data_IF_036611405361
#
_entry.id   IF_036611405361
#
_cell.length_a   1.000
_cell.length_b   1.000
_cell.length_c   1.000
_cell.angle_alpha   90.00
_cell.angle_beta   90.00
_cell.angle_gamma   90.00
#
_symmetry.space_group_name_H-M   'P 1'
#
loop_
_entity.id
_entity.type
_entity.pdbx_description
1 polymer ?
#
# COMPACT_ATOMS: atom_id res chain seq x y z
N UNK A 1 -14.50 -32.81 24.38
CA UNK A 1 -15.43 -32.26 23.66
C UNK A 1 -14.51 -31.48 22.31
N UNK A 2 -14.29 -31.78 21.36
CA UNK A 2 -13.99 -31.26 20.33
C UNK A 2 -14.86 -29.99 19.54
N UNK A 3 -14.67 -28.92 19.83
CA UNK A 3 -15.24 -27.42 19.44
C UNK A 3 -15.60 -28.02 17.86
N UNK A 4 -16.36 -27.19 17.26
CA UNK A 4 -16.65 -27.12 15.78
C UNK A 4 -16.06 -26.92 14.57
N UNK A 5 -15.53 -27.71 14.02
CA UNK A 5 -14.19 -26.84 12.72
C UNK A 5 -14.75 -26.36 11.52
N UNK A 6 -15.67 -25.32 12.14
CA UNK A 6 -16.70 -24.61 11.05
C UNK A 6 -17.04 -23.35 11.69
N UNK A 7 -16.37 -22.58 11.41
CA UNK A 7 -16.96 -20.78 12.12
C UNK A 7 -18.11 -20.48 10.48
N UNK A 8 -19.16 -19.95 11.41
CA UNK A 8 -20.27 -20.02 10.54
C UNK A 8 -20.31 -18.97 9.79
N UNK A 9 -20.40 -18.72 8.57
CA UNK A 9 -20.55 -17.91 6.99
C UNK A 9 -21.54 -16.72 7.52
N UNK A 10 -22.22 -16.41 8.55
CA UNK A 10 -23.38 -15.53 8.60
C UNK A 10 -23.42 -14.51 9.55
N UNK A 11 -21.94 -13.80 9.72
CA UNK A 11 -21.43 -12.32 10.59
C UNK A 11 -22.03 -11.10 9.26
N UNK A 12 -21.89 -11.44 8.31
CA UNK A 12 -21.98 -10.03 7.31
C UNK A 12 -23.13 -10.03 6.28
N UNK A 13 -24.14 -9.20 6.61
CA UNK A 13 -25.16 -9.70 5.49
C UNK A 13 -24.23 -8.76 4.24
N UNK A 14 -24.64 -9.33 3.24
CA UNK A 14 -24.29 -9.32 1.73
C UNK A 14 -24.76 -7.65 1.50
N UNK A 15 -23.69 -7.00 0.84
CA UNK A 15 -23.94 -5.83 0.22
C UNK A 15 -24.56 -5.59 -1.23
N UNK A 16 -26.17 -5.42 -1.29
CA UNK A 16 -26.64 -5.36 -2.61
C UNK A 16 -26.21 -4.28 -3.38
N UNK A 17 -25.88 -4.57 -4.50
CA UNK A 17 -25.98 -3.06 -5.49
C UNK A 17 -26.71 -3.63 -7.05
N UNK A 18 -27.36 -2.87 -7.34
CA UNK A 18 -27.66 -3.12 -8.92
C UNK A 18 -26.57 -2.69 -10.00
N UNK A 19 -26.26 -3.82 -10.84
CA UNK A 19 -25.25 -3.75 -11.63
C UNK A 19 -25.54 -4.48 -13.13
N UNK A 20 -25.13 -3.78 -14.18
CA UNK A 20 -25.86 -3.90 -15.70
C UNK A 20 -25.54 -5.33 -16.20
N UNK A 21 -26.63 -6.11 -16.53
CA UNK A 21 -26.63 -7.39 -16.73
C UNK A 21 -25.51 -7.69 -18.00
N UNK A 22 -24.62 -8.43 -18.45
CA UNK A 22 -23.83 -8.07 -19.79
C UNK A 22 -24.19 -8.69 -20.61
N UNK A 23 -25.20 -10.01 -20.08
CA UNK A 23 -26.25 -10.58 -21.24
C UNK A 23 -26.87 -9.93 -22.12
N UNK A 24 -27.37 -9.53 -21.07
CA UNK A 24 -29.03 -8.60 -21.63
C UNK A 24 -28.95 -7.39 -21.83
N UNK A 25 -27.97 -6.61 -21.31
CA UNK A 25 -28.09 -5.30 -20.96
C UNK A 25 -29.14 -4.71 -20.14
N UNK A 26 -29.89 -5.56 -19.68
CA UNK A 26 -30.74 -5.32 -18.02
C UNK A 26 -30.31 -5.04 -17.14
N UNK A 27 -30.66 -4.62 -16.00
CA UNK A 27 -29.68 -4.51 -14.57
C UNK A 27 -30.51 -5.78 -13.91
N UNK A 28 -29.31 -6.32 -13.33
CA UNK A 28 -29.30 -7.42 -12.30
C UNK A 28 -29.30 -6.65 -10.67
N UNK A 29 -28.73 -7.79 -9.81
CA UNK A 29 -28.46 -7.83 -8.33
C UNK A 29 -26.73 -8.38 -8.55
N UNK A 30 -26.16 -7.74 -8.14
CA UNK A 30 -24.59 -7.85 -7.47
C UNK A 30 -25.03 -8.16 -6.00
N UNK A 31 -24.59 -8.87 -5.20
CA UNK A 31 -24.29 -9.11 -3.68
C UNK A 31 -23.35 -9.55 -3.46
N UNK A 32 -22.44 -8.28 -3.05
CA UNK A 32 -20.91 -8.12 -2.42
C UNK A 32 -21.24 -9.02 -0.29
N UNK A 33 -19.81 -10.43 -1.10
CA UNK A 33 -19.87 -10.59 0.74
C UNK A 33 -18.23 -10.20 0.85
N UNK A 34 -17.94 -9.61 1.69
CA UNK A 34 -16.34 -9.75 2.26
C UNK A 34 -16.61 -10.71 3.68
N UNK A 35 -15.78 -11.68 3.04
CA UNK A 35 -15.65 -13.19 3.78
C UNK A 35 -14.17 -12.97 4.30
N UNK A 36 -13.53 -13.78 5.12
CA UNK A 36 -12.35 -14.42 5.49
C UNK A 36 -12.13 -15.82 5.82
N UNK A 37 -11.69 -16.63 4.73
CA UNK A 37 -11.40 -17.59 4.55
C UNK A 37 -10.03 -18.10 5.39
N UNK A 38 -10.23 -18.90 6.69
CA UNK A 38 -9.28 -19.73 7.76
C UNK A 38 -8.35 -19.79 7.02
N UNK A 39 -7.29 -19.00 7.39
CA UNK A 39 -5.96 -19.76 6.82
C UNK A 39 -5.50 -18.99 5.23
N UNK A 40 -6.52 -18.06 5.26
CA UNK A 40 -5.90 -17.32 3.65
C UNK A 40 -6.72 -15.94 3.53
N UNK A 41 -6.68 -15.20 3.16
CA UNK A 41 -7.04 -13.62 3.34
C UNK A 41 -8.02 -13.30 2.83
N UNK A 42 -8.66 -12.05 3.36
CA UNK A 42 -9.61 -11.06 3.22
C UNK A 42 -10.06 -11.73 1.51
N UNK A 43 -11.38 -11.77 1.23
CA UNK A 43 -11.58 -12.11 -0.45
C UNK A 43 -13.02 -11.03 -0.20
N UNK A 44 -13.48 -10.74 -1.53
CA UNK A 44 -14.69 -10.01 -1.89
C UNK A 44 -15.60 -11.05 -2.58
N UNK A 45 -16.40 -11.46 -2.53
CA UNK A 45 -16.87 -12.81 -3.03
C UNK A 45 -18.23 -11.61 -3.57
N UNK A 46 -18.16 -11.27 -5.22
CA UNK A 46 -19.29 -10.60 -5.80
C UNK A 46 -20.06 -11.86 -6.89
N UNK A 47 -21.38 -12.10 -6.22
CA UNK A 47 -22.89 -13.08 -7.15
C UNK A 47 -23.94 -12.17 -7.70
N UNK A 48 -23.54 -11.79 -8.67
CA UNK A 48 -24.46 -11.13 -9.75
C UNK A 48 -25.27 -12.17 -10.10
N UNK A 49 -26.57 -12.03 -10.07
CA UNK A 49 -27.76 -12.82 -10.43
C UNK A 49 -28.66 -11.68 -11.61
N UNK A 50 -29.12 -11.88 -12.48
CA UNK A 50 -30.19 -11.22 -13.61
C UNK A 50 -31.31 -11.81 -13.27
N UNK A 51 -32.66 -11.05 -12.98
CA UNK A 51 -34.21 -11.71 -13.07
C UNK A 51 -34.68 -11.90 -14.55
N UNK A 52 -33.84 -11.19 -15.08
CA UNK A 52 -34.55 -11.11 -16.56
C UNK A 52 -34.39 -12.12 -17.77
N UNK A 53 -32.62 -12.40 -17.30
CA UNK A 53 -32.69 -13.76 -18.35
C UNK A 53 -31.85 -15.07 -17.69
N UNK A 54 -32.17 -14.90 -16.16
CA UNK A 54 -31.36 -15.86 -15.42
C UNK A 54 -30.22 -15.93 -15.43
N UNK A 55 -29.31 -15.23 -15.65
CA UNK A 55 -27.68 -15.04 -16.08
C UNK A 55 -27.32 -14.77 -14.35
N UNK A 56 -26.24 -15.96 -14.26
CA UNK A 56 -25.39 -15.44 -12.63
C UNK A 56 -24.07 -16.07 -12.95
N UNK A 57 -23.71 -14.88 -12.71
CA UNK A 57 -22.14 -14.69 -12.55
C UNK A 57 -21.39 -14.86 -11.16
N UNK A 58 -20.57 -15.48 -10.72
CA UNK A 58 -19.60 -15.14 -8.86
C UNK A 58 -18.31 -14.84 -9.51
N UNK A 59 -17.71 -13.81 -9.00
CA UNK A 59 -16.58 -13.07 -9.21
C UNK A 59 -16.32 -13.31 -7.57
N UNK A 60 -14.73 -13.14 -8.04
CA UNK A 60 -13.72 -13.21 -6.68
C UNK A 60 -12.42 -12.29 -6.64
N UNK A 61 -12.66 -11.72 -5.63
CA UNK A 61 -11.68 -10.49 -5.88
C UNK A 61 -11.14 -10.12 -4.81
N UNK A 62 -9.51 -10.79 -4.81
CA UNK A 62 -9.10 -10.30 -3.30
C UNK A 62 -8.87 -9.44 -3.02
N UNK A 63 -8.92 -8.93 -1.79
CA UNK A 63 -9.26 -7.10 -1.35
C UNK A 63 -7.65 -6.74 -0.37
N UNK A 64 -7.05 -7.89 -0.49
CA UNK A 64 -5.14 -7.49 0.03
C UNK A 64 -4.84 -7.29 -1.03
N UNK A 65 -3.41 -6.63 -0.71
CA UNK A 65 -2.26 -6.75 -1.90
C UNK A 65 -1.62 -7.90 -2.24
N UNK A 66 -1.13 -7.70 -3.34
CA UNK A 66 -0.56 -9.10 -4.05
C UNK A 66 1.04 -9.50 -2.70
N UNK A 67 1.20 -10.86 -3.48
CA UNK A 67 2.02 -10.91 -2.34
C UNK A 67 3.46 -10.69 -3.34
N UNK A 68 4.78 -10.66 -2.00
CA UNK A 68 5.92 -10.11 -2.03
C UNK A 68 6.79 -11.36 -3.18
N UNK A 69 6.06 -12.45 -3.18
CA UNK A 69 6.45 -13.34 -4.28
C UNK A 69 5.45 -14.18 -4.95
N UNK A 70 5.56 -14.51 -6.70
CA UNK A 70 4.98 -15.61 -7.18
C UNK A 70 5.22 -17.11 -6.37
N UNK A 71 3.65 -17.31 -7.09
CA UNK A 71 3.98 -19.28 -6.66
C UNK A 71 3.38 -19.64 -7.66
N UNK A 72 3.78 -21.04 -7.22
CA UNK A 72 3.37 -22.52 -8.23
C UNK A 72 3.11 -23.54 -7.48
N UNK A 73 1.56 -23.76 -7.23
CA UNK A 73 0.89 -24.71 -6.86
C UNK A 73 1.36 -26.24 -7.57
N UNK A 74 1.66 -27.22 -7.23
CA UNK A 74 1.70 -28.43 -8.00
C UNK A 74 1.06 -29.07 -7.01
N UNK A 75 -0.18 -29.68 -7.24
CA UNK A 75 -1.35 -30.86 -6.65
C UNK A 75 -0.93 -31.89 -7.71
N UNK A 76 -1.34 -33.22 -6.96
CA UNK A 76 -0.45 -34.34 -7.69
C UNK A 76 -2.05 -34.84 -7.44
N UNK A 77 -2.83 -35.43 -8.25
CA UNK A 77 -4.18 -36.01 -8.09
C UNK A 77 -4.02 -37.59 -8.67
N UNK A 78 -4.40 -38.29 -7.04
CA UNK A 78 -4.19 -39.62 -6.39
C UNK A 78 -5.75 -40.03 -6.46
N UNK A 79 -6.17 -39.55 -6.06
CA UNK A 79 -7.63 -39.77 -5.43
C UNK A 79 -8.86 -39.24 -5.80
N UNK A 80 -9.58 -39.87 -6.77
CA UNK A 80 -10.84 -39.10 -7.31
C UNK A 80 -11.59 -38.04 -6.07
N UNK A 81 -11.98 -39.51 -4.78
CA UNK A 81 -13.00 -38.48 -4.11
C UNK A 81 -12.22 -37.41 -3.23
N UNK A 82 -11.18 -37.48 -2.65
CA UNK A 82 -10.24 -36.70 -1.80
C UNK A 82 -10.11 -35.60 -2.42
N UNK A 83 -9.17 -35.74 -3.53
CA UNK A 83 -8.29 -34.42 -4.32
C UNK A 83 -9.57 -33.68 -5.01
N UNK A 84 -10.57 -34.64 -5.89
CA UNK A 84 -11.12 -33.52 -6.89
C UNK A 84 -12.11 -32.91 -6.52
N UNK A 85 -12.50 -32.89 -4.54
CA UNK A 85 -13.10 -31.87 -3.80
C UNK A 85 -12.39 -31.12 -2.94
N UNK A 86 -11.23 -31.09 -3.56
CA UNK A 86 -10.72 -29.79 -2.65
C UNK A 86 -10.83 -28.46 -3.35
N UNK A 87 -11.23 -27.52 -2.28
CA UNK A 87 -10.94 -26.16 -2.71
C UNK A 87 -10.26 -25.40 -3.38
N UNK A 88 -10.50 -24.81 -4.80
CA UNK A 88 -9.63 -24.27 -5.71
C UNK A 88 -9.59 -22.84 -5.34
N UNK A 89 -8.95 -21.92 -4.94
CA UNK A 89 -9.01 -20.18 -5.80
C UNK A 89 -8.34 -20.17 -6.71
N UNK A 90 -8.57 -19.96 -7.92
CA UNK A 90 -7.61 -19.67 -9.34
C UNK A 90 -7.96 -17.90 -8.93
N UNK A 91 -6.47 -17.05 -8.92
CA UNK A 91 -6.94 -16.05 -8.97
C UNK A 91 -6.79 -15.12 -10.46
N UNK A 92 -6.87 -13.98 -10.75
CA UNK A 92 -7.32 -13.42 -12.11
C UNK A 92 -5.89 -13.06 -12.75
N UNK A 93 -4.67 -13.40 -12.31
CA UNK A 93 -3.29 -13.33 -12.80
C UNK A 93 -3.07 -15.16 -13.12
N UNK A 94 -3.64 -15.98 -12.14
CA UNK A 94 -3.12 -17.67 -12.15
C UNK A 94 -3.35 -18.11 -13.77
N UNK A 95 -2.29 -19.08 -13.92
CA UNK A 95 -2.69 -19.86 -15.16
C UNK A 95 -2.08 -21.56 -14.61
N UNK A 96 -3.40 -22.02 -15.34
CA UNK A 96 -3.84 -23.43 -14.75
C UNK A 96 -3.23 -24.51 -15.72
N UNK A 97 -2.38 -25.65 -15.58
CA UNK A 97 -1.95 -26.41 -16.57
C UNK A 97 -2.15 -27.52 -16.04
N UNK A 98 -2.64 -28.52 -17.22
CA UNK A 98 -2.60 -29.62 -16.54
C UNK A 98 -1.27 -30.36 -17.53
N UNK A 99 -0.31 -31.26 -16.40
CA UNK A 99 0.84 -31.13 -16.80
C UNK A 99 1.00 -32.29 -18.25
N UNK A 100 0.41 -33.37 -17.96
CA UNK A 100 -0.10 -34.60 -18.86
C UNK A 100 -0.72 -34.58 -19.82
N UNK A 101 -1.21 -33.17 -20.44
CA UNK A 101 -2.29 -33.19 -21.47
C UNK A 101 -1.56 -31.80 -21.90
N UNK A 102 -0.33 -31.52 -21.74
CA UNK A 102 0.03 -29.92 -21.84
C UNK A 102 -0.73 -28.72 -22.29
N UNK A 103 -2.20 -28.86 -21.67
CA UNK A 103 -3.13 -28.14 -21.53
C UNK A 103 -2.92 -27.05 -20.32
N UNK A 104 -2.70 -25.61 -21.00
CA UNK A 104 -2.73 -24.20 -20.15
C UNK A 104 -4.29 -23.85 -20.35
N UNK A 105 -4.87 -23.26 -19.10
CA UNK A 105 -5.69 -22.15 -18.83
C UNK A 105 -5.33 -21.20 -18.66
N UNK A 106 -5.17 -19.96 -19.81
CA UNK A 106 -4.57 -18.73 -19.18
C UNK A 106 -5.02 -17.81 -18.29
N UNK A 107 -4.30 -17.05 -18.00
CA UNK A 107 -4.42 -15.77 -16.44
C UNK A 107 -5.85 -15.44 -17.62
N UNK A 108 -6.36 -14.85 -16.55
CA UNK A 108 -7.74 -13.70 -17.02
C UNK A 108 -7.84 -13.13 -16.10
N UNK A 109 -7.05 -11.88 -16.68
CA UNK A 109 -7.00 -10.13 -16.05
C UNK A 109 -8.37 -9.68 -15.56
N UNK A 110 -9.49 -10.13 -15.58
CA UNK A 110 -10.81 -9.91 -14.92
C UNK A 110 -11.86 -10.33 -13.82
N UNK A 111 -11.30 -11.51 -13.76
CA UNK A 111 -11.92 -13.11 -12.77
C UNK A 111 -11.22 -13.76 -12.24
N UNK A 112 -11.22 -13.86 -10.41
CA UNK A 112 -10.73 -14.85 -9.78
C UNK A 112 -11.85 -15.68 -9.81
N UNK A 113 -11.43 -16.76 -9.90
CA UNK A 113 -12.71 -17.90 -9.88
C UNK A 113 -12.25 -18.92 -8.47
N UNK A 114 -13.59 -19.03 -7.45
CA UNK A 114 -13.53 -20.28 -5.99
C UNK A 114 -14.03 -21.16 -6.91
N UNK A 115 -13.66 -22.26 -6.77
CA UNK A 115 -14.33 -23.45 -7.32
C UNK A 115 -13.77 -25.10 -6.63
N UNK A 116 -14.03 -26.03 -6.84
CA UNK A 116 -13.29 -27.36 -6.47
C UNK A 116 -12.04 -27.50 -7.67
N UNK A 117 -11.89 -28.27 -7.68
CA UNK A 117 -10.71 -29.25 -8.83
C UNK A 117 -11.24 -29.84 -10.09
N UNK A 118 -12.40 -30.55 -9.47
CA UNK A 118 -13.74 -30.94 -10.21
C UNK A 118 -14.43 -29.78 -11.43
N UNK A 119 -14.37 -28.67 -10.38
CA UNK A 119 -15.17 -27.71 -11.09
C UNK A 119 -14.47 -26.94 -12.16
N UNK A 120 -13.44 -26.71 -11.75
CA UNK A 120 -12.11 -26.27 -12.97
C UNK A 120 -12.15 -27.51 -13.78
N UNK A 121 -11.93 -28.84 -13.72
CA UNK A 121 -12.30 -29.47 -15.32
C UNK A 121 -13.24 -29.20 -16.13
N UNK A 122 -14.63 -29.39 -14.82
CA UNK A 122 -15.79 -29.35 -15.64
C UNK A 122 -16.09 -28.09 -16.78
N UNK A 123 -15.52 -27.04 -16.20
CA UNK A 123 -15.40 -25.46 -16.39
C UNK A 123 -14.89 -25.66 -18.00
N UNK A 124 -13.61 -26.01 -18.33
CA UNK A 124 -12.93 -26.38 -19.08
C UNK A 124 -13.47 -27.18 -20.23
N UNK A 125 -13.90 -28.69 -19.87
CA UNK A 125 -14.82 -29.12 -21.11
C UNK A 125 -16.01 -28.12 -21.33
N UNK A 126 -16.56 -27.26 -20.33
CA UNK A 126 -17.88 -26.97 -21.30
C UNK A 126 -17.05 -25.42 -21.51
N UNK A 127 -16.29 -24.70 -22.02
CA UNK A 127 -15.78 -23.92 -22.85
C UNK A 127 -15.26 -24.18 -23.91
N UNK A 128 -14.48 -25.46 -23.72
CA UNK A 128 -13.93 -26.05 -25.09
C UNK A 128 -14.98 -26.48 -26.34
N UNK A 129 -16.04 -27.05 -25.57
CA UNK A 129 -17.04 -27.55 -26.05
C UNK A 129 -18.26 -26.78 -26.40
N UNK A 130 -18.42 -25.77 -25.84
CA UNK A 130 -19.79 -24.37 -26.47
C UNK A 130 -19.32 -24.32 -27.93
N UNK A 131 -18.14 -24.25 -28.85
CA UNK A 131 -17.81 -24.01 -29.82
C UNK A 131 -17.68 -25.39 -31.21
N UNK A 132 -17.71 -26.27 -30.83
CA UNK A 132 -17.60 -27.76 -31.44
C UNK A 132 -18.44 -27.97 -32.19
N UNK A 133 -19.80 -27.31 -32.18
CA UNK A 133 -20.63 -27.48 -33.57
C UNK A 133 -20.40 -27.13 -34.34
N UNK A 134 -19.59 -25.74 -34.10
CA UNK A 134 -19.54 -24.56 -35.31
C UNK A 134 -18.38 -25.42 -36.25
N UNK A 135 -17.30 -25.66 -35.19
CA UNK A 135 -16.26 -26.63 -35.66
C UNK A 135 -16.02 -27.50 -37.00
N UNK A 136 -17.14 -28.58 -36.33
CA UNK A 136 -17.67 -29.20 -36.94
C UNK A 136 -17.54 -29.17 -38.47
N UNK A 137 -18.57 -27.91 -38.69
CA UNK A 137 -18.98 -27.64 -39.50
C UNK A 137 -17.83 -26.91 -40.74
N UNK A 138 -16.82 -26.01 -39.89
CA UNK A 138 -15.75 -25.33 -40.23
C UNK A 138 -14.55 -26.22 -40.48
N UNK A 139 -14.21 -26.62 -39.92
CA UNK A 139 -12.27 -27.89 -39.77
C UNK A 139 -12.62 -29.01 -39.17
N UNK A 140 -13.12 -29.44 -39.41
CA UNK A 140 -13.22 -30.94 -39.42
C UNK A 140 -12.21 -31.38 -38.60
N UNK A 141 -10.43 -30.98 -38.78
CA UNK A 141 -9.56 -31.93 -38.27
C UNK A 141 -8.90 -30.79 -36.53
N UNK A 142 -9.30 -29.92 -36.76
CA UNK A 142 -9.35 -28.78 -35.31
C UNK A 142 -10.79 -29.56 -34.19
N UNK A 143 -12.08 -29.91 -35.05
CA UNK A 143 -12.91 -30.48 -33.94
C UNK A 143 -12.22 -32.01 -33.24
N UNK A 144 -11.73 -32.60 -34.06
CA UNK A 144 -11.39 -34.32 -34.06
C UNK A 144 -10.09 -34.06 -32.65
N UNK A 145 -9.30 -32.79 -33.09
CA UNK A 145 -8.17 -32.94 -31.72
C UNK A 145 -8.85 -32.30 -30.13
N UNK A 146 -9.55 -31.42 -30.47
CA UNK A 146 -10.03 -30.87 -29.67
C UNK A 146 -11.25 -31.90 -28.85
N UNK A 147 -12.00 -32.75 -29.27
CA UNK A 147 -12.68 -34.10 -28.55
C UNK A 147 -11.87 -34.71 -28.52
N UNK A 148 -10.14 -35.26 -28.57
CA UNK A 148 -9.57 -35.62 -28.09
C UNK A 148 -9.05 -35.01 -26.80
N UNK A 149 -9.00 -34.16 -26.81
CA UNK A 149 -8.37 -33.30 -25.09
C UNK A 149 -9.96 -33.57 -24.22
N UNK A 150 -10.83 -33.17 -24.79
CA UNK A 150 -12.60 -33.39 -24.20
C UNK A 150 -12.21 -34.65 -23.41
N UNK A 151 -11.92 -35.58 -24.21
CA UNK A 151 -12.10 -37.16 -23.85
C UNK A 151 -11.25 -37.20 -22.47
N UNK A 152 -9.43 -36.51 -22.76
CA UNK A 152 -9.01 -36.86 -21.71
C UNK A 152 -9.10 -35.87 -20.61
N UNK A 153 -10.11 -35.07 -20.56
CA UNK A 153 -10.18 -34.35 -19.35
C UNK A 153 -11.69 -35.18 -18.64
N UNK A 154 -12.50 -35.92 -19.35
CA UNK A 154 -13.37 -36.51 -18.76
C UNK A 154 -12.62 -38.08 -17.86
N UNK A 155 -11.94 -38.31 -18.30
CA UNK A 155 -11.14 -39.33 -17.97
C UNK A 155 -10.54 -39.50 -16.34
N UNK A 156 -9.88 -37.73 -16.56
CA UNK A 156 -9.73 -37.03 -15.23
C UNK A 156 -10.77 -36.63 -14.47
N UNK A 157 -11.88 -36.57 -14.84
CA UNK A 157 -12.90 -36.74 -13.72
C UNK A 157 -13.84 -38.60 -13.70
N UNK A 158 -12.93 -38.91 -14.10
CA UNK A 158 -13.37 -40.28 -13.75
C UNK A 158 -12.14 -40.57 -12.67
N UNK A 159 -11.34 -40.20 -12.33
CA UNK A 159 -10.57 -40.75 -11.36
C UNK A 159 -9.05 -41.48 -11.72
N UNK A 160 -8.73 -40.95 -13.48
CA UNK A 160 -7.19 -40.79 -13.68
C UNK A 160 -6.54 -40.00 -12.74
N UNK A 161 -4.97 -40.48 -12.85
CA UNK A 161 -3.85 -39.45 -12.21
C UNK A 161 -3.63 -38.39 -13.30
N UNK A 162 -3.25 -37.13 -12.68
CA UNK A 162 -2.80 -36.07 -13.10
C UNK A 162 -2.04 -34.99 -12.19
N UNK A 163 -1.20 -34.03 -13.05
CA UNK A 163 -0.90 -32.88 -12.35
C UNK A 163 -1.37 -31.84 -12.77
N UNK A 164 -2.02 -30.92 -11.52
CA UNK A 164 -2.49 -30.13 -11.67
C UNK A 164 -1.31 -29.07 -11.61
N UNK A 165 -0.68 -27.81 -12.19
CA UNK A 165 0.19 -26.68 -11.81
C UNK A 165 -0.95 -25.44 -11.37
N UNK A 166 -0.66 -24.71 -10.80
CA UNK A 166 -1.00 -23.51 -10.15
C UNK A 166 -0.30 -22.47 -10.78
N UNK A 167 0.16 -21.51 -11.32
CA UNK A 167 0.89 -20.61 -11.87
C UNK A 167 0.87 -19.20 -11.60
N UNK A 168 0.71 -18.73 -10.00
CA UNK A 168 -0.14 -17.20 -9.80
C UNK A 168 1.16 -16.45 -9.81
N UNK A 169 1.62 -15.43 -10.17
CA UNK A 169 2.87 -14.13 -10.44
C UNK A 169 2.26 -13.36 -8.81
N UNK A 170 0.19 -12.99 -8.77
CA UNK A 170 0.24 -12.29 -7.69
C UNK A 170 -0.19 -13.00 -6.30
N UNK A 171 0.58 -14.33 -6.54
CA UNK A 171 0.94 -15.28 -5.42
C UNK A 171 -0.30 -15.30 -4.42
N UNK A 172 -1.98 -15.37 -4.89
CA UNK A 172 -3.11 -15.08 -4.75
C UNK A 172 -3.97 -16.40 -4.52
N UNK A 173 -3.26 -17.68 -5.39
CA UNK A 173 -4.32 -18.64 -5.69
C UNK A 173 -3.96 -19.69 -4.81
N UNK A 174 -4.89 -20.57 -4.32
CA UNK A 174 -4.92 -21.61 -3.20
C UNK A 174 -5.38 -23.10 -3.67
N UNK A 175 -5.06 -24.03 -2.95
CA UNK A 175 -5.89 -25.38 -2.80
C UNK A 175 -5.56 -25.78 -1.80
N UNK A 176 -6.74 -26.25 -1.30
CA UNK A 176 -7.19 -26.71 0.46
C UNK A 176 -6.01 -28.06 0.65
N UNK A 177 -5.64 -27.58 1.85
CA UNK A 177 -4.53 -28.64 2.23
C UNK A 177 -5.79 -29.72 3.14
N UNK A 178 -5.64 -30.67 2.79
CA UNK A 178 -6.74 -32.10 3.87
C UNK A 178 -5.99 -32.49 5.04
N UNK A 179 -4.67 -32.22 5.36
CA UNK A 179 -3.82 -32.93 6.03
C UNK A 179 -3.56 -31.46 7.32
N UNK A 180 -4.41 -30.29 7.59
CA UNK A 180 -4.13 -30.01 8.23
C UNK A 180 -4.48 -30.39 9.78
N UNK A 181 -3.34 -30.23 10.87
CA UNK A 181 -2.19 -28.69 10.62
C UNK A 181 -1.23 -29.55 9.94
N UNK A 182 -0.93 -30.68 9.40
CA UNK A 182 0.01 -30.55 9.15
C UNK A 182 0.69 -30.58 7.34
N UNK A 183 1.54 -30.13 6.46
CA UNK A 183 1.92 -30.26 5.57
C UNK A 183 1.24 -31.51 4.48
N UNK A 184 0.34 -30.91 3.22
CA UNK A 184 -0.15 -32.29 2.38
C UNK A 184 1.02 -32.66 1.44
N UNK A 185 1.27 -34.22 1.60
CA UNK A 185 2.29 -34.50 0.43
C UNK A 185 1.97 -34.16 -0.55
N UNK A 186 0.80 -34.35 -0.80
CA UNK A 186 0.47 -34.45 -2.75
C UNK A 186 0.39 -32.67 -3.05
N UNK A 187 0.59 -31.84 -2.01
CA UNK A 187 0.61 -30.65 -2.52
C UNK A 187 2.09 -30.09 -2.31
N UNK A 188 3.15 -29.76 -3.51
CA UNK A 188 4.37 -28.62 -3.47
C UNK A 188 4.05 -27.74 -4.13
N UNK A 189 4.35 -26.37 -2.92
CA UNK A 189 4.56 -24.84 -3.16
C UNK A 189 5.80 -24.34 -3.21
N UNK A 190 5.90 -23.81 -4.62
CA UNK A 190 7.08 -22.99 -5.10
C UNK A 190 6.79 -21.73 -5.15
N UNK A 191 7.59 -21.01 -4.33
CA UNK A 191 7.97 -19.08 -4.17
C UNK A 191 8.61 -19.28 -5.50
N UNK A 192 8.56 -17.95 -6.14
CA UNK A 192 9.47 -17.53 -7.08
C UNK A 192 9.45 -15.50 -7.24
N UNK A 193 10.77 -15.46 -7.82
CA UNK A 193 10.29 -14.08 -7.73
C UNK A 193 10.18 -13.59 -8.93
N UNK A 194 9.14 -12.99 -9.04
CA UNK A 194 8.28 -12.39 -10.68
C UNK A 194 9.37 -11.79 -11.40
N UNK A 195 9.10 -12.23 -12.55
CA UNK A 195 9.69 -11.42 -13.79
C UNK A 195 9.22 -10.05 -14.14
N UNK A 196 10.25 -9.33 -14.81
CA UNK A 196 9.82 -8.03 -14.88
C UNK A 196 8.53 -8.04 -15.84
N UNK A 197 8.43 -9.01 -16.89
CA UNK A 197 7.11 -8.99 -17.76
C UNK A 197 5.92 -9.48 -16.81
N UNK A 198 6.14 -10.63 -15.67
CA UNK A 198 5.01 -10.62 -14.60
C UNK A 198 4.86 -9.35 -13.57
N UNK A 199 5.55 -8.64 -13.44
CA UNK A 199 5.29 -7.52 -12.55
C UNK A 199 4.16 -6.45 -13.47
N UNK A 200 4.96 -5.96 -14.65
CA UNK A 200 4.40 -5.27 -15.72
C UNK A 200 2.54 -5.64 -16.21
N UNK A 201 2.97 -7.40 -15.80
CA UNK A 201 1.35 -7.91 -16.05
C UNK A 201 -0.06 -7.99 -14.88
N UNK A 202 0.72 -7.69 -14.34
CA UNK A 202 0.27 -7.64 -12.34
C UNK A 202 -0.22 -5.79 -12.10
N UNK A 203 0.20 -5.61 -12.97
CA UNK A 203 0.41 -3.63 -12.53
C UNK A 203 1.02 -3.56 -11.84
N UNK A 204 1.97 -4.28 -11.43
CA UNK A 204 3.22 -4.13 -9.95
C UNK A 204 4.22 -3.58 -10.95
N UNK A 205 4.65 -2.15 -10.26
CA UNK A 205 5.54 -1.56 -11.32
C UNK A 205 6.78 -2.38 -11.31
N UNK A 206 7.68 -2.64 -12.15
CA UNK A 206 8.65 -3.39 -11.69
C UNK A 206 9.25 -2.68 -10.52
N UNK A 207 10.09 -4.24 -10.09
CA UNK A 207 10.96 -4.20 -8.53
C UNK A 207 11.96 -2.42 -8.93
N UNK A 208 12.68 -1.55 -10.01
CA UNK A 208 13.07 -0.62 -10.07
C UNK A 208 11.36 0.62 -9.52
N UNK A 209 11.07 0.25 -8.52
CA UNK A 209 10.08 0.85 -7.81
C UNK A 209 10.27 0.34 -6.28
N UNK A 210 11.46 0.54 -6.01
CA UNK A 210 11.83 1.76 -4.61
C UNK A 210 10.21 2.85 -4.34
N UNK A 211 9.66 2.61 -3.23
CA UNK A 211 8.42 3.18 -2.95
C UNK A 211 8.70 4.41 -3.63
N UNK A 212 7.23 5.41 -3.36
CA UNK A 212 7.37 6.56 -3.86
C UNK A 212 8.32 7.47 -3.40
N UNK A 213 8.86 7.32 -2.52
CA UNK A 213 9.94 8.19 -1.48
C UNK A 213 11.55 7.66 -2.03
N UNK A 214 11.42 5.97 -2.18
CA UNK A 214 12.94 5.53 -2.94
C UNK A 214 12.84 5.96 -4.23
N UNK A 215 11.78 6.19 -4.75
CA UNK A 215 11.27 6.59 -6.67
C UNK A 215 12.16 7.89 -6.94
N UNK A 216 11.59 8.29 -5.87
CA UNK A 216 12.18 10.10 -6.18
C UNK A 216 13.99 10.17 -5.63
N UNK A 217 14.25 9.06 -5.15
CA UNK A 217 15.91 8.73 -4.67
C UNK A 217 16.89 8.03 -5.58
N UNK A 218 16.23 7.79 -6.64
CA UNK A 218 16.87 7.06 -7.91
C UNK A 218 16.58 8.35 -8.79
N UNK A 219 15.72 8.65 -9.07
CA UNK A 219 15.32 9.70 -9.78
C UNK A 219 15.98 11.05 -9.83
N UNK A 220 16.52 10.95 -8.32
CA UNK A 220 17.73 12.10 -7.89
C UNK A 220 18.96 12.06 -8.48
N UNK A 221 19.37 11.01 -7.88
CA UNK A 221 20.89 10.45 -9.08
C UNK A 221 20.72 10.87 -10.55
N UNK A 222 19.24 11.10 -10.90
CA UNK A 222 19.96 11.39 -12.78
C UNK A 222 19.37 12.83 -12.87
N UNK A 223 18.80 13.35 -11.40
CA UNK A 223 17.67 14.42 -11.73
C UNK A 223 18.66 16.06 -12.01
N UNK A 224 20.12 15.40 -11.78
CA UNK A 224 20.93 16.93 -11.83
C UNK A 224 20.76 17.04 -13.99
N UNK A 225 20.19 16.36 -14.62
CA UNK A 225 19.57 16.86 -16.20
C UNK A 225 18.23 17.25 -16.90
N UNK A 226 17.31 16.93 -15.69
CA UNK A 226 15.85 17.49 -15.82
C UNK A 226 15.11 19.08 -15.58
N UNK A 227 16.46 19.63 -16.38
CA UNK A 227 15.56 21.78 -16.49
C UNK A 227 15.03 21.35 -17.42
N UNK A 228 13.57 21.60 -17.32
CA UNK A 228 13.20 22.32 -18.84
C UNK A 228 13.56 23.38 -19.54
N UNK A 229 14.63 23.32 -20.33
CA UNK A 229 15.29 23.96 -21.28
C UNK A 229 15.02 25.11 -21.58
N UNK A 230 13.55 25.64 -22.18
CA UNK A 230 13.06 26.82 -22.53
C UNK A 230 12.16 27.30 -21.09
N UNK A 231 12.15 27.26 -20.08
CA UNK A 231 11.60 27.56 -18.48
C UNK A 231 12.37 28.03 -17.49
N UNK A 232 13.47 27.18 -17.17
CA UNK A 232 14.31 26.96 -16.05
C UNK A 232 13.03 26.08 -14.40
N UNK A 233 12.21 25.83 -15.00
CA UNK A 233 10.75 25.72 -13.71
C UNK A 233 11.19 24.39 -13.29
N UNK A 234 11.35 23.85 -12.59
CA UNK A 234 11.09 22.01 -11.68
C UNK A 234 9.89 21.24 -12.58
N UNK A 235 9.72 19.99 -13.04
CA UNK A 235 8.73 19.44 -13.62
C UNK A 235 8.13 18.75 -12.42
N UNK A 236 6.76 18.96 -12.47
CA UNK A 236 5.60 18.93 -11.80
C UNK A 236 5.23 17.43 -11.98
N UNK A 237 5.40 16.41 -10.78
CA UNK A 237 4.77 14.95 -11.80
C UNK A 237 3.63 14.42 -10.77
N UNK A 238 2.52 14.41 -11.56
CA UNK A 238 1.54 14.17 -11.27
C UNK A 238 1.05 12.49 -10.90
N UNK A 239 0.26 11.86 -10.28
CA UNK A 239 0.18 10.61 -10.07
C UNK A 239 -1.30 10.39 -9.51
N UNK A 240 -2.24 9.12 -10.20
CA UNK A 240 -3.52 9.19 -9.50
C UNK A 240 -3.75 8.34 -8.10
N UNK A 241 -4.05 9.17 -7.70
CA UNK A 241 -4.58 8.21 -5.96
C UNK A 241 -5.72 8.40 -5.39
N UNK A 242 -6.27 7.97 -4.31
CA UNK A 242 -7.55 8.20 -3.53
C UNK A 242 -7.16 9.04 -2.55
N UNK A 243 -8.30 9.94 -2.77
CA UNK A 243 -8.17 10.42 -1.18
C UNK A 243 -8.22 10.25 -0.04
N UNK A 244 -7.27 10.59 1.14
CA UNK A 244 -7.57 10.21 2.42
C UNK A 244 -8.73 10.49 3.05
N UNK A 245 -9.40 11.27 2.90
CA UNK A 245 -10.54 12.10 3.49
C UNK A 245 -12.03 11.23 2.91
N UNK A 246 -12.37 11.02 2.00
CA UNK A 246 -13.61 10.36 1.19
C UNK A 246 -13.50 9.53 -0.15
N UNK A 247 -11.94 9.05 -0.18
CA UNK A 247 -11.82 8.04 -1.13
C UNK A 247 -12.18 7.87 -2.24
N UNK A 248 -12.75 8.92 -3.07
CA UNK A 248 -12.64 9.43 -4.17
C UNK A 248 -10.98 9.32 -4.66
N UNK A 249 -11.16 9.43 -6.38
CA UNK A 249 -10.10 8.90 -7.30
C UNK A 249 -9.24 10.32 -7.30
N UNK A 250 -7.89 10.99 -6.74
CA UNK A 250 -7.97 12.74 -7.05
C UNK A 250 -6.18 12.05 -7.05
N UNK A 251 -5.89 13.54 -7.93
CA UNK A 251 -4.11 13.59 -8.41
C UNK A 251 -3.28 14.15 -7.33
N UNK A 252 -2.33 13.15 -6.68
CA UNK A 252 -1.66 14.00 -5.99
C UNK A 252 0.33 14.61 -6.74
N UNK A 253 0.10 15.73 -6.63
CA UNK A 253 1.56 16.37 -7.13
C UNK A 253 2.48 16.19 -6.38
N UNK A 254 3.81 15.73 -6.69
CA UNK A 254 5.13 15.26 -6.51
C UNK A 254 6.05 16.65 -7.02
N UNK A 255 6.76 17.12 -6.25
CA UNK A 255 7.93 17.86 -6.37
C UNK A 255 9.29 17.43 -6.09
N UNK A 256 10.13 17.34 -6.70
CA UNK A 256 11.67 17.20 -5.69
C UNK A 256 12.36 18.15 -6.21
N UNK A 257 12.94 18.45 -4.53
CA UNK A 257 14.05 19.70 -4.88
C UNK A 257 14.74 19.84 -3.99
N UNK A 258 15.69 20.66 -4.41
CA UNK A 258 17.08 20.37 -3.67
C UNK A 258 17.06 21.82 -2.92
N UNK A 259 16.86 21.95 -1.57
CA UNK A 259 17.24 23.29 -0.84
C UNK A 259 18.74 23.60 -0.60
N UNK A 260 18.97 24.25 -0.92
CA UNK A 260 20.63 24.86 -0.58
C UNK A 260 20.90 24.69 0.53
N UNK A 261 22.26 24.23 1.09
CA UNK A 261 22.72 23.52 2.36
C UNK A 261 21.81 22.84 3.09
N UNK A 262 20.72 22.22 2.17
CA UNK A 262 20.24 21.38 3.30
C UNK A 262 19.76 19.87 2.34
N UNK A 263 19.53 18.88 2.67
CA UNK A 263 19.43 17.46 2.44
C UNK A 263 18.51 17.74 0.99
N UNK A 264 18.14 17.12 -0.33
CA UNK A 264 16.96 17.11 -1.32
C UNK A 264 15.60 16.48 -0.24
N UNK A 265 14.51 17.13 -1.08
CA UNK A 265 13.32 17.34 -0.51
C UNK A 265 12.05 16.72 -1.10
N UNK A 266 11.12 15.80 -0.94
CA UNK A 266 9.89 15.99 -2.57
C UNK A 266 8.61 16.61 -1.28
N UNK A 267 8.14 16.94 -1.88
CA UNK A 267 6.93 17.48 -1.62
C UNK A 267 5.59 16.78 -2.60
N UNK A 268 4.90 16.38 -1.43
CA UNK A 268 3.65 15.86 -2.42
C UNK A 268 2.49 16.42 -1.59
N UNK A 269 1.70 17.18 -2.81
CA UNK A 269 0.35 17.62 -3.01
C UNK A 269 -0.53 16.95 -3.01
N UNK A 270 -1.47 17.07 -2.59
CA UNK A 270 -3.07 16.15 -2.71
C UNK A 270 -4.11 17.30 -2.27
N UNK A 271 -4.81 17.50 -3.80
CA UNK A 271 -6.24 18.52 -3.66
C UNK A 271 -7.22 18.03 -4.22
N UNK A 272 -8.56 17.43 -3.45
CA UNK A 272 -9.25 16.50 -3.61
C UNK A 272 -10.55 17.62 -3.77
N UNK A 273 -10.82 17.53 -5.60
CA UNK A 273 -11.89 18.25 -6.29
C UNK A 273 -13.14 17.74 -5.69
N UNK A 274 -13.38 16.72 -5.11
CA UNK A 274 -14.75 16.30 -4.50
C UNK A 274 -15.39 16.88 -3.31
N UNK A 275 -14.55 16.80 -2.56
CA UNK A 275 -14.40 17.32 -0.99
C UNK A 275 -13.85 18.21 -0.35
N UNK A 276 -12.75 18.77 -1.24
CA UNK A 276 -11.92 19.79 -0.79
C UNK A 276 -10.59 19.49 -0.19
N UNK A 277 -10.77 18.51 0.49
CA UNK A 277 -9.83 18.11 1.18
C UNK A 277 -8.34 18.63 0.80
N UNK A 278 -7.23 18.82 1.29
CA UNK A 278 -5.60 18.91 0.84
C UNK A 278 -4.70 18.58 1.91
N UNK A 279 -4.24 17.68 1.43
CA UNK A 279 -3.28 17.70 1.82
C UNK A 279 -1.51 17.99 1.11
N UNK A 280 -0.56 18.63 1.96
CA UNK A 280 1.01 19.02 1.97
C UNK A 280 2.03 18.01 2.55
N UNK A 281 2.30 17.09 1.96
CA UNK A 281 3.36 16.27 2.80
C UNK A 281 4.90 16.38 2.09
N UNK A 282 5.68 16.71 3.41
CA UNK A 282 6.97 17.05 2.53
C UNK A 282 7.61 15.75 3.83
N UNK A 283 8.62 15.12 2.73
CA UNK A 283 9.53 13.74 3.19
C UNK A 283 10.95 14.19 2.77
N UNK A 284 12.18 14.51 3.52
CA UNK A 284 13.51 14.70 3.31
C UNK A 284 13.74 13.27 2.56
N UNK A 285 14.26 13.35 0.87
CA UNK A 285 15.09 12.27 0.85
C UNK A 285 16.62 12.10 1.70
N UNK A 286 17.17 11.14 0.94
CA UNK A 286 18.67 10.77 1.42
C UNK A 286 18.68 9.60 2.34
N UNK A 287 19.63 9.52 2.91
CA UNK A 287 19.93 8.10 3.81
C UNK A 287 20.04 8.70 5.21
N UNK A 288 19.16 8.18 5.96
CA UNK A 288 18.60 8.28 7.05
C UNK A 288 19.93 8.87 7.92
N UNK A 289 19.70 9.82 8.38
CA UNK A 289 21.12 10.90 9.36
C UNK A 289 21.26 10.05 10.29
N UNK A 290 22.89 9.50 10.43
CA UNK A 290 23.36 9.70 11.46
C UNK A 290 23.13 9.81 12.77
N UNK A 291 23.36 11.01 13.30
CA UNK A 291 23.09 11.96 14.25
C UNK A 291 21.81 13.23 14.30
N UNK A 292 21.00 13.05 15.40
CA UNK A 292 19.89 14.23 15.76
C UNK A 292 20.35 15.59 15.52
N UNK A 293 19.58 16.36 15.32
CA UNK A 293 19.71 17.98 15.02
C UNK A 293 19.14 18.56 15.53
N UNK A 294 19.31 19.51 16.25
CA UNK A 294 18.58 20.65 17.41
C UNK A 294 19.10 22.16 16.54
N UNK A 295 18.40 22.89 16.25
CA UNK A 295 18.24 24.09 15.81
C UNK A 295 17.35 25.19 17.10
N UNK A 296 18.46 25.81 17.61
CA UNK A 296 17.79 26.95 18.30
C UNK A 296 18.22 28.02 17.38
N UNK A 297 16.93 28.74 17.55
CA UNK A 297 16.94 30.06 16.83
C UNK A 297 16.13 31.38 17.70
N UNK A 298 17.33 32.47 17.87
CA UNK A 298 16.42 33.26 19.00
C UNK A 298 15.99 34.45 17.68
N UNK A 299 14.10 34.15 17.73
CA UNK A 299 13.72 35.53 16.55
C UNK A 299 14.09 36.82 17.18
N UNK A 300 14.35 37.95 16.59
CA UNK A 300 14.59 38.96 16.96
C UNK A 300 14.02 39.92 16.27
N UNK A 301 13.86 40.00 15.08
CA UNK A 301 12.95 40.99 14.19
C UNK A 301 11.88 40.33 13.79
N UNK A 302 10.67 40.92 12.99
CA UNK A 302 9.48 40.57 12.19
C UNK A 302 10.15 40.17 11.08
N UNK A 303 11.70 40.13 10.29
CA UNK A 303 11.49 39.40 9.14
C UNK A 303 11.94 38.14 9.06
N UNK A 304 12.68 37.88 10.61
CA UNK A 304 12.48 36.20 11.05
C UNK A 304 11.20 35.33 10.83
N UNK A 305 10.35 35.93 10.72
CA UNK A 305 9.04 34.73 10.65
C UNK A 305 9.33 34.88 8.97
N UNK A 306 9.58 35.73 7.94
CA UNK A 306 9.58 35.20 7.14
C UNK A 306 10.25 34.21 6.62
N UNK A 307 11.60 33.53 7.47
CA UNK A 307 12.53 32.66 6.81
C UNK A 307 11.58 31.11 6.46
N UNK A 308 12.19 30.56 5.13
CA UNK A 308 11.54 29.08 5.03
C UNK A 308 12.13 28.12 6.44
N UNK A 309 11.38 27.52 6.58
CA UNK A 309 10.80 26.03 7.51
C UNK A 309 10.61 24.95 6.65
N UNK A 310 11.31 23.75 7.12
CA UNK A 310 10.94 22.92 6.59
C UNK A 310 10.84 21.47 7.79
N UNK A 311 9.33 21.72 8.91
CA UNK A 311 9.34 21.18 9.61
C UNK A 311 9.56 19.26 9.37
N UNK A 312 10.18 18.12 9.75
CA UNK A 312 9.56 16.75 9.48
C UNK A 312 8.54 16.71 10.64
N UNK A 313 8.20 14.86 10.47
CA UNK A 313 7.30 14.42 11.14
C UNK A 313 8.23 14.45 12.48
N UNK A 314 8.88 13.54 12.17
CA UNK A 314 10.23 13.42 13.72
C UNK A 314 10.33 13.89 14.33
N UNK A 315 10.13 15.71 14.24
CA UNK A 315 10.48 16.76 14.35
C UNK A 315 9.65 17.06 15.39
N UNK A 316 10.65 17.81 16.48
CA UNK A 316 9.60 18.12 18.13
C UNK A 316 9.94 19.75 17.38
N UNK A 317 9.12 20.65 18.18
CA UNK A 317 8.79 22.15 18.27
C UNK A 317 8.63 22.86 19.45
N UNK A 318 9.69 23.55 20.21
CA UNK A 318 9.37 24.08 21.25
C UNK A 318 9.35 25.93 21.08
N UNK A 319 8.77 26.68 22.00
CA UNK A 319 9.00 28.11 22.14
C UNK A 319 8.61 27.97 23.60
N UNK A 320 9.52 28.48 24.23
CA UNK A 320 9.90 28.30 25.68
C UNK A 320 8.82 29.29 26.22
N UNK A 321 9.58 30.70 25.86
CA UNK A 321 8.94 31.79 26.39
C UNK A 321 7.20 31.85 26.31
N UNK A 322 6.23 31.31 25.51
CA UNK A 322 4.99 31.20 25.19
C UNK A 322 4.78 29.81 26.01
N UNK A 323 5.68 28.78 26.63
CA UNK A 323 4.98 27.25 26.86
C UNK A 323 4.39 26.59 25.92
N UNK A 324 5.03 27.00 24.30
CA UNK A 324 4.68 25.73 23.29
C UNK A 324 5.34 24.45 23.36
N UNK A 325 5.11 23.54 23.44
CA UNK A 325 5.76 22.48 22.82
C UNK A 325 4.84 21.24 22.26
N UNK A 326 5.37 20.97 20.92
CA UNK A 326 4.45 19.69 19.92
C UNK A 326 5.98 18.63 19.71
N UNK A 327 5.31 17.77 20.22
CA UNK A 327 5.94 16.34 20.46
C UNK A 327 6.42 15.87 18.54
N UNK A 328 7.46 15.36 18.43
CA UNK A 328 7.08 14.47 17.27
C UNK A 328 5.66 13.69 16.96
N UNK A 329 5.54 13.75 15.70
CA UNK A 329 4.30 12.98 15.03
C UNK A 329 3.21 14.30 15.17
N UNK A 330 3.31 15.45 15.74
CA UNK A 330 2.09 16.43 15.72
C UNK A 330 2.61 17.22 14.41
N UNK A 331 1.43 17.69 13.73
CA UNK A 331 1.32 17.99 12.90
C UNK A 331 1.71 17.57 11.39
N UNK A 332 2.64 16.73 10.95
CA UNK A 332 2.85 15.81 10.22
C UNK A 332 4.28 16.71 9.40
N UNK A 333 4.85 16.40 8.99
CA UNK A 333 5.61 17.57 7.33
C UNK A 333 5.42 18.47 6.94
N UNK A 334 5.81 19.91 6.75
CA UNK A 334 5.48 20.86 6.32
C UNK A 334 6.55 21.60 6.13
N UNK A 335 6.40 22.12 4.67
CA UNK A 335 7.18 23.02 4.29
C UNK A 335 6.65 24.66 4.14
N UNK A 336 7.19 25.68 4.99
CA UNK A 336 6.49 26.66 4.91
C UNK A 336 6.99 28.18 5.58
N UNK A 337 6.63 29.17 5.53
CA UNK A 337 7.61 30.16 6.73
C UNK A 337 7.51 29.86 8.04
N UNK A 338 8.40 30.35 8.71
CA UNK A 338 7.93 30.66 10.78
C UNK A 338 6.38 30.99 11.14
N UNK A 339 6.36 32.59 10.29
CA UNK A 339 4.65 32.48 10.26
C UNK A 339 4.11 31.34 10.25
N UNK A 340 3.36 31.30 8.79
CA UNK A 340 2.59 30.26 8.40
C UNK A 340 2.77 29.33 9.53
N UNK A 341 3.77 28.44 9.72
CA UNK A 341 3.78 27.27 10.87
C UNK A 341 3.26 27.55 12.26
N UNK A 342 3.16 28.78 12.65
CA UNK A 342 2.79 29.86 13.89
C UNK A 342 1.42 29.49 13.60
N UNK A 343 1.11 30.22 12.55
CA UNK A 343 -0.90 30.57 12.49
C UNK A 343 -1.42 28.82 12.19
N UNK A 344 -0.80 27.96 11.51
CA UNK A 344 -1.90 26.92 11.57
C UNK A 344 -1.43 26.08 12.66
N UNK A 345 -0.05 26.13 13.55
CA UNK A 345 0.04 25.89 15.05
C UNK A 345 -1.20 25.94 16.06
N UNK A 346 -1.59 27.39 15.77
CA UNK A 346 -2.71 28.60 16.19
C UNK A 346 -4.15 27.73 15.74
N UNK A 347 -4.18 27.63 14.43
CA UNK A 347 -5.57 26.95 13.88
C UNK A 347 -5.86 25.62 14.64
N UNK A 348 -4.94 24.79 14.46
CA UNK A 348 -5.25 23.42 14.88
C UNK A 348 -5.55 22.88 16.55
N UNK A 349 -4.83 24.03 17.34
CA UNK A 349 -4.78 24.00 18.39
C UNK A 349 -6.40 24.57 18.99
N UNK A 350 -6.73 25.50 18.08
CA UNK A 350 -7.83 26.12 18.08
C UNK A 350 -8.94 25.43 18.11
N UNK A 351 -9.06 24.42 17.04
CA UNK A 351 -10.21 23.34 16.59
C UNK A 351 -10.31 22.57 17.43
N UNK A 352 -9.04 21.46 17.98
CA UNK A 352 -8.90 20.62 18.97
C UNK A 352 -9.57 21.43 20.32
N UNK A 353 -9.46 22.53 20.32
CA UNK A 353 -9.82 23.06 21.53
C UNK A 353 -11.45 22.87 22.27
N UNK A 354 -12.23 22.32 21.36
CA UNK A 354 -13.67 22.08 21.61
C UNK A 354 -13.69 20.82 22.73
N UNK A 355 -12.83 20.07 23.20
CA UNK A 355 -12.41 19.58 24.45
C UNK A 355 -12.48 20.18 26.02
N UNK A 356 -12.12 21.56 26.11
CA UNK A 356 -11.98 22.71 27.06
C UNK A 356 -13.08 23.41 26.39
N UNK A 357 -14.20 23.36 25.92
CA UNK A 357 -14.96 24.67 25.83
C UNK A 357 -16.30 23.60 26.48
N UNK A 358 -16.65 22.24 26.20
CA UNK A 358 -17.53 21.47 26.57
C UNK A 358 -17.79 22.02 28.16
N UNK A 359 -18.94 21.73 28.93
CA UNK A 359 -19.45 21.68 30.40
C UNK A 359 -18.58 20.74 31.66
N UNK A 360 -17.39 20.50 31.58
CA UNK A 360 -16.52 19.78 31.73
C UNK A 360 -15.05 20.92 32.17
N UNK A 361 -14.83 21.99 31.64
CA UNK A 361 -13.78 22.77 31.41
C UNK A 361 -14.17 23.47 32.36
N UNK A 362 -13.02 23.92 33.67
CA UNK A 362 -13.09 24.84 35.01
C UNK A 362 -12.58 26.32 33.54
N UNK A 363 -13.36 27.38 34.65
CA UNK A 363 -13.64 28.59 33.90
C UNK A 363 -12.06 29.15 33.88
N UNK A 364 -10.81 28.57 34.86
CA UNK A 364 -9.57 29.08 35.03
C UNK A 364 -8.83 28.32 33.58
N UNK A 365 -9.49 26.92 33.23
CA UNK A 365 -8.50 26.60 32.40
C UNK A 365 -8.73 26.95 31.18
N UNK A 366 -10.02 27.51 30.72
CA UNK A 366 -10.73 28.36 29.47
C UNK A 366 -9.49 30.19 29.21
N UNK A 367 -9.57 30.35 30.77
CA UNK A 367 -8.61 31.85 30.75
C UNK A 367 -6.96 31.52 30.24
N UNK A 368 -6.49 30.30 30.73
CA UNK A 368 -4.92 29.76 30.57
C UNK A 368 -5.12 29.75 29.25
N UNK A 369 -6.27 28.61 28.46
CA UNK A 369 -6.02 28.29 27.15
C UNK A 369 -6.26 30.14 26.15
N UNK A 370 -7.19 30.88 26.51
CA UNK A 370 -7.06 32.27 25.69
C UNK A 370 -6.05 32.68 25.67
N UNK A 371 -5.23 32.92 27.04
CA UNK A 371 -4.23 33.59 26.64
C UNK A 371 -2.94 33.03 26.21
N UNK A 372 -3.15 31.64 26.20
CA UNK A 372 -1.90 30.75 25.44
C UNK A 372 -2.41 31.33 23.99
N UNK A 373 -3.18 31.47 23.52
CA UNK A 373 -3.34 31.44 22.11
C UNK A 373 -3.48 32.75 21.85
N UNK A 374 -3.43 34.18 22.04
CA UNK A 374 -3.59 35.21 22.60
C UNK A 374 -2.11 35.69 21.98
N UNK A 375 -0.75 34.87 23.31
CA UNK A 375 0.45 34.95 22.92
C UNK A 375 0.90 34.48 22.34
N UNK A 376 0.62 33.04 21.54
CA UNK A 376 0.97 32.40 20.06
C UNK A 376 0.49 33.47 18.87
N UNK A 377 -1.05 34.08 18.91
CA UNK A 377 -0.86 34.83 17.78
C UNK A 377 -0.26 35.97 17.77
N UNK A 378 0.40 36.81 18.90
CA UNK A 378 1.43 38.05 19.10
C UNK A 378 2.72 37.59 18.93
N UNK A 379 3.22 36.37 18.46
CA UNK A 379 4.39 35.57 18.60
C UNK A 379 4.19 36.17 16.89
N UNK A 380 3.23 35.09 16.23
CA UNK A 380 2.80 34.99 14.99
C UNK A 380 2.92 36.36 14.09
N UNK A 381 2.43 37.65 14.95
CA UNK A 381 2.50 38.96 14.55
C UNK A 381 3.73 39.16 14.39
N UNK A 382 4.65 39.21 15.13
CA UNK A 382 5.90 39.80 14.88
C UNK A 382 5.82 40.87 16.29
N UNK A 383 5.05 40.42 16.78
CA UNK A 383 4.62 41.87 18.08
C UNK A 383 5.29 41.41 19.17
N UNK A 384 5.25 39.83 19.71
CA UNK A 384 6.19 39.27 20.72
C UNK A 384 7.70 38.68 20.86
N UNK A 385 8.18 39.84 20.84
CA UNK A 385 9.66 39.33 20.76
C UNK A 385 10.40 39.98 21.46
N UNK A 386 12.06 39.46 21.96
CA UNK A 386 12.43 38.32 21.06
C UNK A 386 11.76 36.63 21.98
N UNK A 387 11.86 36.11 20.43
CA UNK A 387 11.64 34.86 21.32
C UNK A 387 11.96 33.14 20.86
N UNK A 388 12.58 32.56 21.37
CA UNK A 388 13.63 31.36 21.02
C UNK A 388 12.85 29.99 20.51
N UNK A 389 13.17 30.03 19.06
CA UNK A 389 12.42 29.01 18.45
C UNK A 389 13.46 27.46 18.53
N UNK A 390 12.92 26.49 18.96
CA UNK A 390 13.70 25.08 18.66
C UNK A 390 12.92 24.15 18.57
N UNK A 391 14.15 23.56 17.41
CA UNK A 391 13.41 22.60 16.08
C UNK A 391 14.53 21.65 16.36
N UNK A 392 14.01 20.41 16.91
CA UNK A 392 14.95 18.87 17.57
C UNK A 392 14.35 18.08 16.57
N UNK A 393 14.83 17.65 16.13
CA UNK A 393 14.41 16.38 14.84
C UNK A 393 15.90 15.54 14.84
N UNK A 394 15.38 13.79 15.57
CA UNK A 394 16.64 13.04 15.85
C UNK A 394 16.88 12.44 14.22
N UNK A 395 16.30 12.46 13.14
CA UNK A 395 16.57 12.17 11.62
C UNK A 395 17.51 12.94 10.96
N UNK A 396 17.19 14.62 11.55
CA UNK A 396 18.23 15.49 10.88
C UNK A 396 17.57 15.73 9.31
N UNK A 397 15.87 15.75 9.13
CA UNK A 397 15.67 15.88 7.87
C UNK A 397 14.64 17.13 8.20
N UNK A 398 14.61 18.02 9.41
CA UNK A 398 13.97 19.61 9.43
C UNK A 398 14.94 20.77 9.16
N UNK A 399 14.27 21.97 8.66
CA UNK A 399 15.74 22.65 7.75
C UNK A 399 15.02 24.29 8.40
N UNK A 400 16.15 25.16 8.67
CA UNK A 400 15.18 26.46 8.90
C UNK A 400 16.38 27.53 8.33
N UNK A 401 15.64 28.52 7.83
CA UNK A 401 16.81 29.16 6.27
C UNK A 401 17.67 30.10 7.38
N UNK A 402 18.93 30.36 6.99
CA UNK A 402 20.11 31.03 7.11
C UNK A 402 20.17 31.87 6.60
N UNK A 403 19.51 33.18 6.33
CA UNK A 403 19.48 34.14 5.73
C UNK A 403 20.83 35.03 5.30
N UNK A 404 22.16 34.66 6.83
CA UNK A 404 23.00 35.12 6.34
C UNK A 404 24.57 33.87 5.51
N UNK A 405 23.82 32.87 5.00
CA UNK A 405 24.37 31.74 4.51
C UNK A 405 25.12 32.07 3.26
N UNK A 406 26.27 32.06 3.13
CA UNK A 406 26.94 30.62 3.55
C UNK A 406 27.83 31.39 4.86
N UNK A 407 27.38 32.67 5.71
CA UNK A 407 28.00 32.74 6.93
C UNK A 407 27.15 32.48 8.03
N UNK A 408 27.96 32.08 9.41
CA UNK A 408 27.06 31.39 10.25
C UNK A 408 25.93 32.71 10.83
N UNK A 409 24.55 32.18 11.12
CA UNK A 409 23.84 33.44 11.77
C UNK A 409 23.99 33.62 13.13
N UNK A 410 24.28 34.70 13.30
CA UNK A 410 24.58 34.93 14.98
C UNK A 410 23.58 34.81 15.88
N UNK A 411 22.14 34.57 15.48
CA UNK A 411 20.88 34.05 16.29
C UNK A 411 20.53 32.84 16.53
N UNK A 412 21.56 31.70 15.50
CA UNK A 412 21.17 30.43 15.36
C UNK A 412 21.91 29.90 15.73
N UNK A 413 21.56 28.91 16.32
CA UNK A 413 22.77 27.30 16.68
C UNK A 413 22.37 26.07 16.36
N UNK A 414 23.36 25.38 15.67
CA UNK A 414 22.90 24.09 14.83
C UNK A 414 23.48 23.01 15.98
N UNK A 415 23.58 22.19 16.62
CA UNK A 415 23.85 21.32 17.47
C UNK A 415 23.42 19.67 16.84
N UNK A 416 24.35 19.10 16.41
CA UNK A 416 24.33 17.48 16.12
C UNK A 416 24.76 16.94 17.45
N UNK A 417 23.78 16.28 17.80
CA UNK A 417 23.86 15.20 19.24
C UNK A 417 23.75 13.35 18.46
N UNK A 418 24.43 12.62 19.27
CA UNK A 418 24.04 11.28 19.37
C UNK A 418 22.45 10.69 19.97
N UNK A 419 21.79 9.97 18.84
CA UNK A 419 20.79 9.63 19.56
C UNK A 419 20.75 8.62 20.62
N UNK A 420 19.60 8.69 21.42
CA UNK A 420 19.81 7.90 22.97
C UNK A 420 18.70 6.27 22.15
N UNK A 421 19.01 5.26 22.89
CA UNK A 421 18.70 3.94 22.38
C UNK A 421 17.25 3.79 22.43
N UNK A 422 16.52 4.44 22.92
CA UNK A 422 15.07 4.71 23.22
C UNK A 422 14.63 5.21 22.09
N UNK A 423 14.73 6.63 21.25
CA UNK A 423 14.72 6.76 20.41
C UNK A 423 15.17 6.16 18.95
N UNK A 424 16.39 5.73 18.86
CA UNK A 424 16.42 4.48 17.93
C UNK A 424 15.70 3.11 17.88
N UNK A 425 15.10 2.84 19.40
CA UNK A 425 14.44 2.09 19.24
C UNK A 425 12.93 2.38 18.41
N UNK A 426 12.62 3.59 18.83
CA UNK A 426 10.97 4.22 18.50
C UNK A 426 11.24 4.66 16.98
N UNK A 427 12.45 4.74 16.19
CA UNK A 427 12.63 5.03 14.80
C UNK A 427 12.93 3.79 14.21
N UNK A 428 12.92 2.20 15.10
CA UNK A 428 13.11 1.25 14.34
C UNK A 428 14.42 0.95 13.38
N UNK A 429 15.55 1.79 14.45
CA UNK A 429 17.07 1.86 13.68
C UNK A 429 18.08 0.49 14.15
N UNK A 430 17.55 0.28 15.68
CA UNK A 430 18.19 -0.24 16.68
C UNK A 430 18.37 -2.05 15.49
N UNK A 431 17.23 -2.06 14.88
CA UNK A 431 17.29 -3.74 14.25
C UNK A 431 17.73 -3.12 12.44
N UNK A 432 17.59 -2.55 12.46
CA UNK A 432 18.07 -2.10 11.23
C UNK A 432 19.39 -2.51 10.40
N UNK A 433 19.48 -4.05 9.78
CA UNK A 433 20.50 -4.43 9.09
C UNK A 433 21.11 -3.36 8.24
N UNK A 434 22.26 -3.08 7.87
CA UNK A 434 22.73 -2.20 6.66
C UNK A 434 23.80 -2.92 6.12
N UNK A 435 24.47 -4.33 6.72
CA UNK A 435 25.01 -5.19 5.33
C UNK A 435 24.96 -6.74 6.10
N UNK A 436 25.70 -7.52 5.33
CA UNK A 436 25.69 -9.07 5.27
C UNK A 436 24.18 -9.84 5.50
N UNK A 437 23.14 -9.16 4.63
CA UNK A 437 22.06 -9.93 4.08
C UNK A 437 22.04 -11.17 3.43
N UNK A 438 23.60 -11.67 3.11
CA UNK A 438 23.43 -12.96 2.29
C UNK A 438 23.74 -14.09 3.67
N UNK A 439 24.47 -13.58 4.89
CA UNK A 439 24.78 -15.12 5.47
C UNK A 439 24.12 -15.13 6.61
N UNK A 440 22.51 -14.50 6.98
CA UNK A 440 21.28 -15.12 7.54
C UNK A 440 20.62 -16.32 6.35
N UNK A 441 21.23 -16.09 5.00
CA UNK A 441 20.52 -17.21 4.02
C UNK A 441 21.34 -18.16 3.83
N UNK A 442 22.58 -18.20 3.93
CA UNK A 442 23.48 -19.29 4.07
C UNK A 442 22.96 -20.50 5.34
N UNK A 443 22.84 -19.75 6.36
CA UNK A 443 22.49 -20.64 7.40
C UNK A 443 20.91 -21.49 7.92
N UNK A 444 20.16 -21.20 6.99
CA UNK A 444 18.83 -21.60 7.31
C UNK A 444 18.94 -23.15 6.12
N UNK A 445 20.12 -23.22 5.10
CA UNK A 445 20.15 -24.61 4.12
C UNK A 445 21.36 -25.50 4.92
N UNK A 446 21.46 -25.55 6.74
CA UNK A 446 22.74 -26.26 7.13
C UNK A 446 21.41 -27.50 7.62
N UNK A 447 21.18 -28.51 7.12
CA UNK A 447 20.31 -29.68 7.67
C UNK A 447 20.68 -29.71 8.98
N UNK A 448 19.89 -29.32 10.09
CA UNK A 448 20.38 -30.08 11.87
C UNK A 448 20.50 -31.23 11.37
N UNK A 449 22.06 -31.93 11.61
CA UNK A 449 22.00 -33.53 11.97
C UNK A 449 22.39 -33.09 13.52
N UNK A 450 20.98 -34.05 14.12
CA UNK A 450 21.39 -35.13 15.14
C UNK A 450 20.35 -35.36 15.65
#
# INVERSE_FOLDING_TARGET
>A
MSEPMFVDLSESKPTEIESLCMKCGENGTTRILLSKIPHFREIIIMAFECPHCGFRNNELQSAGTFNERGHIITLAIESKQQDLNRQLVKSDYCSAKFEELDLEIPANNRRGLLTTVEGLINNAIEDLAAAQPVRKATDEAVYNRIEEIIATLKTYTEGEKFTLQLDDPSGNSYVENKCLPNDDPQIKLRWYTRTPEQQAFLGLQTENQQTPAEQALQYAGTASEMVNEKTGIPEIISFPANCSSCGAPCATNMHVMEIPHFKEVVIMATNCEHCGYKSNEVKAGGAISEKGKRITFKMTDPEDLSRDILKSETCGLRIPEINLELTPGTLGGRFTTVEGLLRQVHTELRERASFIEGDSGTESSKKTWTQFLDRLTLVADGKLMPVTLIIDDPLSNSYLQNLYAPDPDPEMTIEEYERDWETNEGLGLNDMKLENYQEDAQQRDEPETA
#
